data_IF_111511756278
#
_entry.id   IF_111511756278
#
_cell.length_a   1.000
_cell.length_b   1.000
_cell.length_c   1.000
_cell.angle_alpha   90.00
_cell.angle_beta   90.00
_cell.angle_gamma   90.00
#
_symmetry.space_group_name_H-M   'P 1'
#
loop_
_entity.id
_entity.type
_entity.pdbx_description
1 polymer ?
#
# COMPACT_ATOMS: atom_id res chain seq x y z
N UNK A 1 5.01 -7.18 23.06
CA UNK A 1 5.33 -5.76 22.84
C UNK A 1 6.03 -6.12 21.19
N UNK A 2 5.24 -6.10 19.83
CA UNK A 2 5.49 -6.36 18.77
C UNK A 2 5.40 -5.68 17.73
N UNK A 3 4.41 -4.57 17.95
CA UNK A 3 3.99 -3.22 16.54
C UNK A 3 5.38 -2.65 16.09
N UNK A 4 6.63 -2.02 17.41
CA UNK A 4 7.79 -1.70 16.41
C UNK A 4 8.34 -2.46 15.14
N UNK A 5 8.58 -3.51 15.35
CA UNK A 5 8.83 -4.27 14.29
C UNK A 5 7.98 -4.71 12.91
N UNK A 6 6.94 -4.74 13.79
CA UNK A 6 5.51 -5.23 12.49
C UNK A 6 5.44 -3.78 11.91
N UNK A 7 5.79 -2.47 12.36
CA UNK A 7 5.35 -1.33 11.63
C UNK A 7 6.77 -1.32 10.38
N UNK A 8 7.43 -1.39 11.04
CA UNK A 8 8.81 -1.71 9.93
C UNK A 8 8.86 -2.35 8.74
N UNK A 9 8.13 -3.10 8.99
CA UNK A 9 8.05 -4.68 8.00
C UNK A 9 6.74 -4.25 7.88
N UNK A 10 5.86 -3.60 7.73
CA UNK A 10 4.77 -3.06 6.83
C UNK A 10 5.02 -2.22 5.79
N UNK A 11 5.99 -1.46 6.99
CA UNK A 11 6.39 0.01 6.09
C UNK A 11 7.11 -0.77 4.72
N UNK A 12 8.03 -1.75 4.68
CA UNK A 12 8.87 -1.84 4.58
C UNK A 12 8.41 -2.59 2.67
N UNK A 13 6.93 -3.41 3.15
CA UNK A 13 6.14 -4.12 2.46
C UNK A 13 5.54 -3.47 1.29
N UNK A 14 5.51 -1.93 2.03
CA UNK A 14 3.84 -1.56 1.49
C UNK A 14 4.78 -0.18 0.38
N UNK A 15 6.06 0.12 0.60
CA UNK A 15 6.48 0.77 -0.19
C UNK A 15 7.31 -0.13 -1.43
N UNK A 16 7.43 -1.47 -0.92
CA UNK A 16 7.94 -2.33 -1.96
C UNK A 16 6.86 -2.21 -3.31
N UNK A 17 5.56 -2.60 -2.16
CA UNK A 17 4.39 -3.06 -3.69
C UNK A 17 4.46 -2.01 -4.38
N UNK A 18 4.54 -0.27 -3.43
CA UNK A 18 4.19 0.48 -4.15
C UNK A 18 5.24 1.00 -5.03
N UNK A 19 6.07 0.94 -5.36
CA UNK A 19 7.77 0.42 -6.30
C UNK A 19 7.30 -0.57 -7.53
N UNK A 20 6.78 -1.48 -7.30
CA UNK A 20 6.72 -2.75 -8.71
C UNK A 20 4.85 -1.68 -8.90
N UNK A 21 4.10 -1.06 -8.66
CA UNK A 21 3.10 0.16 -9.26
C UNK A 21 4.13 0.89 -10.48
N UNK A 22 3.01 0.79 -11.30
CA UNK A 22 3.84 1.77 -12.37
C UNK A 22 3.70 3.34 -12.28
N UNK A 23 4.59 3.57 -12.52
CA UNK A 23 4.54 5.13 -11.90
C UNK A 23 3.83 6.12 -12.84
N UNK A 24 2.69 5.64 -13.94
CA UNK A 24 1.64 6.11 -14.27
C UNK A 24 1.19 5.32 -13.43
N UNK A 25 0.14 5.82 -12.89
CA UNK A 25 -0.99 4.91 -12.33
C UNK A 25 -2.14 5.44 -13.17
N UNK A 26 -1.66 4.56 -14.50
CA UNK A 26 -2.97 4.60 -15.51
C UNK A 26 -4.32 3.55 -15.05
N UNK A 27 -5.55 3.76 -15.51
CA UNK A 27 -6.21 2.27 -15.46
C UNK A 27 -5.72 1.37 -16.40
N UNK A 28 -5.15 1.48 -17.61
CA UNK A 28 -4.32 0.84 -18.20
C UNK A 28 -3.10 -0.09 -17.63
N UNK A 29 -2.44 0.46 -17.14
CA UNK A 29 -1.06 0.19 -16.56
C UNK A 29 -1.37 -1.06 -15.27
N UNK A 30 -2.67 -0.38 -14.11
CA UNK A 30 -2.53 -1.25 -13.15
C UNK A 30 -3.46 -2.53 -13.93
N UNK A 31 -4.04 -2.69 -14.99
CA UNK A 31 -4.91 -3.60 -15.69
C UNK A 31 -3.88 -4.80 -15.81
N UNK A 32 -2.94 -3.89 -17.05
CA UNK A 32 -1.88 -4.79 -17.53
C UNK A 32 -0.79 -5.00 -16.27
N UNK A 33 -0.43 -5.02 -14.75
CA UNK A 33 -0.12 -5.49 -14.02
C UNK A 33 -0.91 -6.70 -13.36
N UNK A 34 -2.36 -6.64 -13.39
CA UNK A 34 -2.61 -7.60 -12.85
C UNK A 34 -3.17 -8.43 -14.04
N UNK A 35 -2.92 -8.49 -14.75
CA UNK A 35 -3.61 -9.25 -16.29
C UNK A 35 -1.89 -10.06 -15.92
N UNK A 36 -0.78 -9.66 -15.85
CA UNK A 36 0.03 -10.24 -15.77
C UNK A 36 0.78 -11.07 -14.65
N UNK A 37 0.19 -10.77 -13.35
CA UNK A 37 -0.29 -11.53 -12.31
C UNK A 37 -0.59 -12.61 -12.46
N UNK A 38 -1.80 -12.23 -13.16
CA UNK A 38 -2.70 -13.67 -13.89
C UNK A 38 -1.82 -14.93 -13.89
N UNK A 39 -1.02 -14.42 -14.88
CA UNK A 39 -0.86 -15.26 -15.83
C UNK A 39 0.68 -15.83 -15.14
N UNK A 40 1.20 -15.78 -14.11
CA UNK A 40 1.42 -16.12 -13.11
C UNK A 40 1.58 -17.06 -12.39
N UNK A 41 0.22 -16.67 -11.56
CA UNK A 41 -0.37 -17.53 -11.19
C UNK A 41 -0.92 -19.05 -11.81
N UNK A 42 -1.01 -20.13 -10.76
CA UNK A 42 -1.09 -21.64 -10.91
C UNK A 42 -2.47 -21.79 -12.14
N UNK A 43 -3.19 -22.60 -12.78
CA UNK A 43 -3.51 -22.67 -13.62
C UNK A 43 -5.36 -22.63 -13.23
N UNK A 44 -5.30 -23.26 -12.17
CA UNK A 44 -6.24 -23.56 -11.15
C UNK A 44 -7.34 -21.95 -10.65
N UNK A 45 -5.97 -20.96 -10.92
CA UNK A 45 -6.24 -19.73 -10.55
C UNK A 45 -6.54 -18.94 -11.62
N UNK A 46 -6.25 -18.88 -12.44
CA UNK A 46 -6.13 -18.17 -13.56
C UNK A 46 -7.40 -17.31 -13.74
N UNK A 47 -8.29 -18.67 -14.32
CA UNK A 47 -9.85 -17.92 -14.53
C UNK A 47 -10.20 -17.16 -13.56
N UNK A 48 -10.21 -17.57 -12.36
CA UNK A 48 -10.89 -16.86 -11.31
C UNK A 48 -10.18 -14.92 -10.96
N UNK A 49 -8.51 -14.81 -11.33
CA UNK A 49 -7.97 -14.16 -11.67
C UNK A 49 -8.50 -13.00 -12.75
N UNK A 50 -8.52 -13.65 -13.57
CA UNK A 50 -9.33 -12.82 -14.86
C UNK A 50 -10.64 -12.39 -14.53
N UNK A 51 -11.68 -13.16 -14.04
CA UNK A 51 -13.03 -12.36 -13.60
C UNK A 51 -12.87 -11.45 -12.34
N UNK A 52 -12.06 -11.40 -11.94
CA UNK A 52 -11.50 -10.74 -10.24
C UNK A 52 -11.58 -8.96 -11.23
N UNK A 53 -10.09 -9.02 -12.09
CA UNK A 53 -9.64 -8.09 -12.97
C UNK A 53 -10.78 -7.59 -13.90
N UNK A 54 -11.22 -8.04 -14.08
CA UNK A 54 -12.55 -7.70 -15.08
C UNK A 54 -13.75 -7.44 -14.43
N UNK A 55 -14.27 -7.48 -13.20
CA UNK A 55 -14.98 -7.07 -12.44
C UNK A 55 -14.80 -6.15 -11.60
N UNK A 56 -13.05 -5.80 -11.22
CA UNK A 56 -13.17 -5.05 -9.95
C UNK A 56 -11.83 -3.98 -10.54
N UNK A 57 -11.73 -3.90 -11.52
CA UNK A 57 -10.80 -3.14 -12.60
C UNK A 57 -10.86 -1.33 -11.88
N UNK A 58 -12.45 -0.91 -12.08
CA UNK A 58 -12.59 0.19 -11.67
C UNK A 58 -12.35 0.32 -10.14
N UNK A 59 -12.99 -0.43 -9.34
CA UNK A 59 -12.84 -0.52 -8.07
C UNK A 59 -11.35 -0.06 -7.21
N UNK A 60 -10.88 -1.82 -8.17
CA UNK A 60 -9.39 -1.96 -6.96
C UNK A 60 -8.70 -0.89 -8.10
N UNK A 61 -8.93 -0.11 -9.49
CA UNK A 61 -7.52 0.84 -9.80
C UNK A 61 -8.33 2.40 -8.72
N UNK A 62 -9.45 2.59 -8.91
CA UNK A 62 -10.14 3.91 -8.09
C UNK A 62 -9.27 4.11 -6.67
N UNK A 63 -9.26 2.76 -5.87
CA UNK A 63 -8.63 2.24 -4.85
C UNK A 63 -7.29 2.43 -5.09
N UNK A 64 -6.33 1.96 -5.78
CA UNK A 64 -4.95 2.39 -5.89
C UNK A 64 -4.77 3.60 -6.31
N UNK A 65 -5.60 4.26 -7.13
CA UNK A 65 -5.04 5.85 -7.59
C UNK A 65 -5.52 6.49 -6.26
N UNK A 66 -6.45 6.06 -5.49
CA UNK A 66 -6.54 6.95 -4.59
C UNK A 66 -5.65 7.33 -3.68
N UNK A 67 -4.84 6.92 -3.14
CA UNK A 67 -3.29 7.28 -3.34
C UNK A 67 -3.57 6.68 -1.02
N UNK A 68 -3.64 5.55 -1.30
CA UNK A 68 -2.71 5.38 0.41
C UNK A 68 -1.40 5.00 0.51
N UNK A 69 -0.69 5.80 0.82
CA UNK A 69 0.12 5.83 1.68
C UNK A 69 0.66 4.80 2.12
N UNK A 70 2.29 4.17 2.09
CA UNK A 70 2.44 2.48 2.67
C UNK A 70 2.06 3.18 4.38
N UNK A 71 2.29 4.44 4.77
CA UNK A 71 2.15 4.69 5.97
C UNK A 71 0.78 4.74 6.29
N UNK A 72 -0.26 4.97 5.65
CA UNK A 72 -1.88 5.33 5.67
C UNK A 72 -2.13 3.42 5.92
N UNK A 73 -1.88 2.80 5.12
CA UNK A 73 -2.44 1.41 5.04
C UNK A 73 -1.63 0.66 6.47
N UNK A 74 -0.50 0.84 7.09
CA UNK A 74 0.26 0.23 7.71
C UNK A 74 -0.79 0.71 8.87
N UNK A 75 -1.02 1.85 9.70
CA UNK A 75 -2.00 2.49 10.13
C UNK A 75 -3.35 1.86 10.30
N UNK A 76 -3.95 1.76 9.29
CA UNK A 76 -5.38 1.01 8.80
C UNK A 76 -5.03 -0.35 9.52
N UNK A 77 -4.27 -0.98 9.36
CA UNK A 77 -4.19 -2.55 9.46
C UNK A 77 -3.64 -2.43 11.14
N UNK A 78 -3.47 -1.31 11.88
CA UNK A 78 -3.09 -0.86 13.49
C UNK A 78 -1.43 -1.17 13.59
N UNK A 79 -0.93 -1.70 12.57
CA UNK A 79 0.33 -2.28 13.01
C UNK A 79 1.64 -0.52 12.94
N UNK A 80 1.29 0.25 12.13
CA UNK A 80 2.06 1.75 12.67
C UNK A 80 0.93 2.22 13.72
N UNK A 81 1.00 3.17 14.89
CA UNK A 81 0.14 4.11 15.17
C UNK A 81 -0.32 5.15 14.36
N UNK A 82 -1.43 5.84 14.20
CA UNK A 82 -2.21 6.34 13.39
C UNK A 82 -1.60 8.04 13.83
N UNK A 83 -1.40 8.55 12.61
CA UNK A 83 -0.24 9.86 13.28
C UNK A 83 -1.75 11.11 13.72
N UNK A 84 -2.10 10.55 14.89
CA UNK A 84 -3.06 11.97 15.43
C UNK A 84 -2.02 12.75 15.78
N UNK A 85 -2.14 13.80 15.24
CA UNK A 85 -1.02 15.15 15.48
C UNK A 85 -0.64 15.44 16.99
N UNK A 86 0.33 14.05 17.43
CA UNK A 86 1.01 15.13 18.55
C UNK A 86 2.71 15.09 17.84
N UNK A 87 3.03 16.51 17.54
CA UNK A 87 4.07 16.66 16.59
C UNK A 87 5.42 16.26 17.72
N UNK A 88 4.98 15.82 18.75
CA UNK A 88 6.21 15.63 20.02
C UNK A 88 6.32 14.22 20.55
N UNK A 89 6.92 13.44 19.42
CA UNK A 89 7.18 12.44 20.41
C UNK A 89 8.36 11.38 20.25
N UNK A 90 9.25 12.20 19.13
CA UNK A 90 11.02 11.92 19.49
C UNK A 90 11.57 13.74 18.53
N UNK A 91 11.76 14.14 18.99
CA UNK A 91 12.62 15.52 19.00
C UNK A 91 12.95 16.04 20.61
N UNK A 92 13.52 15.75 21.06
CA UNK A 92 14.08 16.12 21.93
C UNK A 92 15.33 16.57 21.38
N UNK A 93 15.47 18.30 20.56
CA UNK A 93 16.36 18.97 20.39
C UNK A 93 15.87 20.13 20.86
N UNK A 94 15.98 21.29 22.19
CA UNK A 94 15.54 21.98 22.65
C UNK A 94 16.21 23.28 21.64
N UNK A 95 15.29 24.30 21.54
CA UNK A 95 15.28 25.31 21.35
C UNK A 95 14.32 26.42 21.31
N UNK A 96 14.68 26.93 22.90
CA UNK A 96 14.05 28.35 23.40
C UNK A 96 13.56 28.96 22.32
N UNK A 97 12.39 29.60 22.39
CA UNK A 97 11.93 31.09 22.52
C UNK A 97 12.19 31.67 23.20
N UNK A 98 13.23 32.65 23.58
CA UNK A 98 13.22 34.14 23.83
C UNK A 98 13.19 34.99 22.99
#
# INVERSE_FOLDING_TARGET
MVKSNLCSFCLFLMKTLEDLLPKQRTEAAVIHLLEDICHILPPLYQRQCQDVVGKFSKTIIDAILSYATPRSICELLHLCKAMSGDCCSSATSTLQVL
#
